data_IF_215742170871
#
_entry.id   IF_215742170871
#
_cell.length_a   1.000
_cell.length_b   1.000
_cell.length_c   1.000
_cell.angle_alpha   90.00
_cell.angle_beta   90.00
_cell.angle_gamma   90.00
#
_symmetry.space_group_name_H-M   'P 1'
#
loop_
_entity.id
_entity.type
_entity.pdbx_description
1 polymer ?
#
# COMPACT_ATOMS: atom_id res chain seq x y z
N UNK A 1 16.23 5.09 -54.33
CA UNK A 1 15.07 6.08 -54.03
C UNK A 1 14.20 6.09 -52.91
N UNK A 2 13.79 4.83 -52.65
CA UNK A 2 12.74 4.93 -51.17
C UNK A 2 14.12 5.27 -50.00
N UNK A 3 14.55 4.73 -49.87
CA UNK A 3 15.56 5.16 -48.79
C UNK A 3 16.50 6.41 -48.74
N UNK A 4 16.15 7.06 -49.65
CA UNK A 4 16.61 8.26 -49.45
C UNK A 4 15.17 9.59 -49.33
N UNK A 5 14.03 8.91 -50.22
CA UNK A 5 12.73 9.95 -50.07
C UNK A 5 11.81 8.81 -50.17
N UNK A 6 11.18 8.31 -48.77
CA UNK A 6 10.58 7.70 -48.15
C UNK A 6 8.68 8.51 -49.21
N UNK A 7 8.68 9.46 -49.50
CA UNK A 7 7.31 10.10 -49.69
C UNK A 7 7.74 11.34 -50.39
N UNK A 8 7.89 10.88 -51.97
CA UNK A 8 8.08 12.18 -52.89
C UNK A 8 7.15 13.03 -53.16
N UNK A 9 7.66 14.12 -53.50
CA UNK A 9 6.41 14.92 -53.87
C UNK A 9 5.69 15.14 -55.20
N UNK A 10 5.17 15.57 -56.19
CA UNK A 10 4.40 15.93 -57.19
C UNK A 10 5.38 15.96 -58.42
N UNK A 11 6.77 16.69 -57.84
CA UNK A 11 7.55 16.98 -59.06
C UNK A 11 8.50 15.77 -58.80
N UNK A 12 8.66 15.28 -58.00
CA UNK A 12 9.82 14.31 -57.65
C UNK A 12 9.24 13.28 -58.28
N UNK A 13 7.63 12.87 -57.96
CA UNK A 13 7.19 12.11 -58.91
C UNK A 13 7.41 12.06 -60.53
N UNK A 14 7.12 12.88 -60.66
CA UNK A 14 7.47 13.23 -61.95
C UNK A 14 8.71 13.28 -62.90
N UNK A 15 9.55 13.52 -62.29
CA UNK A 15 11.32 13.32 -62.74
C UNK A 15 11.38 11.55 -62.52
N UNK A 16 10.84 11.24 -61.72
CA UNK A 16 11.22 9.70 -61.43
C UNK A 16 9.92 8.86 -62.79
N UNK A 17 8.98 9.33 -62.87
CA UNK A 17 8.30 9.50 -63.60
C UNK A 17 9.22 9.00 -65.04
N UNK A 18 9.16 9.99 -65.41
CA UNK A 18 10.39 10.77 -66.90
C UNK A 18 11.49 10.25 -66.95
N UNK A 19 12.52 9.83 -65.65
CA UNK A 19 13.55 8.79 -65.79
C UNK A 19 13.37 7.65 -66.04
N UNK A 20 12.47 6.75 -65.76
CA UNK A 20 11.79 5.32 -65.42
C UNK A 20 11.07 5.01 -66.72
N UNK A 21 10.44 5.77 -67.70
CA UNK A 21 9.57 5.80 -68.67
C UNK A 21 8.25 5.09 -68.22
N UNK A 22 7.58 6.21 -66.78
CA UNK A 22 6.48 5.33 -66.62
C UNK A 22 5.35 6.16 -66.09
N UNK A 23 4.36 5.87 -65.72
CA UNK A 23 3.25 7.02 -65.63
C UNK A 23 3.68 7.40 -64.04
N UNK A 24 3.15 8.77 -63.79
CA UNK A 24 3.65 9.31 -62.39
C UNK A 24 2.40 8.85 -60.96
N UNK A 25 1.51 8.15 -61.92
CA UNK A 25 0.36 7.50 -60.82
C UNK A 25 0.99 5.98 -60.46
N UNK A 26 1.85 5.44 -61.55
CA UNK A 26 2.59 4.47 -61.20
C UNK A 26 3.60 4.32 -59.82
N UNK A 27 4.14 5.58 -59.80
CA UNK A 27 4.96 5.93 -58.95
C UNK A 27 4.53 6.14 -57.62
N UNK A 28 2.93 6.81 -57.91
CA UNK A 28 2.54 6.90 -56.14
C UNK A 28 2.25 5.82 -55.74
N UNK A 29 1.68 4.73 -56.66
CA UNK A 29 1.10 3.64 -55.97
C UNK A 29 2.36 3.01 -55.67
N UNK A 30 3.28 2.38 -56.57
CA UNK A 30 4.91 1.76 -56.07
C UNK A 30 5.04 2.56 -54.43
N UNK A 31 5.42 3.36 -54.44
CA UNK A 31 5.82 4.19 -53.24
C UNK A 31 4.78 3.90 -51.91
N UNK A 32 3.19 4.28 -52.15
CA UNK A 32 2.38 3.71 -50.93
C UNK A 32 2.20 1.98 -51.07
N UNK A 33 2.22 1.17 -51.78
CA UNK A 33 2.78 -0.36 -51.67
C UNK A 33 3.88 -0.34 -51.02
N UNK A 34 5.18 0.26 -51.32
CA UNK A 34 6.63 0.02 -50.71
C UNK A 34 6.36 0.27 -49.15
N UNK A 35 5.48 1.16 -48.52
CA UNK A 35 5.24 1.78 -47.76
C UNK A 35 4.87 0.98 -46.58
N UNK A 36 3.27 0.51 -47.18
CA UNK A 36 2.78 -0.48 -46.71
C UNK A 36 3.68 -1.81 -46.15
N UNK A 37 4.34 -2.11 -47.12
CA UNK A 37 5.34 -3.66 -47.01
C UNK A 37 5.71 -3.49 -46.01
N UNK A 38 6.87 -2.31 -45.92
CA UNK A 38 7.69 -2.06 -44.81
C UNK A 38 7.27 -2.08 -43.44
N UNK A 39 6.13 -1.33 -43.61
CA UNK A 39 5.38 -1.57 -42.44
C UNK A 39 4.76 -2.73 -41.72
N UNK A 40 4.69 -3.48 -42.55
CA UNK A 40 3.74 -4.80 -41.93
C UNK A 40 5.04 -5.46 -41.94
N UNK A 41 6.29 -5.67 -42.58
CA UNK A 41 7.56 -6.29 -42.03
C UNK A 41 7.90 -6.17 -40.88
N UNK A 42 7.80 -4.75 -40.46
CA UNK A 42 8.37 -3.92 -39.15
C UNK A 42 7.54 -4.66 -37.99
N UNK A 43 5.87 -4.55 -38.24
CA UNK A 43 5.48 -5.25 -36.85
C UNK A 43 5.55 -6.37 -36.68
N UNK A 44 5.91 -7.24 -37.88
CA UNK A 44 5.71 -8.73 -37.81
C UNK A 44 7.18 -8.93 -37.23
N UNK A 45 8.04 -8.33 -36.98
CA UNK A 45 9.41 -8.49 -36.16
C UNK A 45 9.19 -7.97 -35.29
N UNK A 46 8.43 -6.70 -34.68
CA UNK A 46 7.96 -6.32 -32.89
C UNK A 46 7.30 -7.17 -32.25
N UNK A 47 6.14 -7.95 -32.97
CA UNK A 47 5.57 -9.06 -32.35
C UNK A 47 5.90 -10.37 -32.09
N UNK A 48 6.84 -10.50 -33.24
CA UNK A 48 7.87 -11.96 -32.98
C UNK A 48 8.71 -11.53 -31.35
N UNK A 49 9.00 -10.33 -31.57
CA UNK A 49 9.88 -10.05 -30.33
C UNK A 49 9.03 -9.93 -28.97
N UNK A 50 8.04 -9.57 -28.71
CA UNK A 50 7.22 -9.61 -28.37
C UNK A 50 6.81 -10.78 -27.42
N UNK A 51 6.35 -11.74 -28.72
CA UNK A 51 6.08 -13.49 -28.52
C UNK A 51 6.87 -14.31 -27.67
N UNK A 52 8.17 -13.95 -27.81
CA UNK A 52 9.49 -14.53 -27.21
C UNK A 52 9.74 -13.96 -26.16
N UNK A 53 9.86 -12.77 -25.68
CA UNK A 53 9.46 -12.25 -24.89
C UNK A 53 8.35 -12.66 -23.86
N UNK A 54 7.20 -12.31 -24.09
CA UNK A 54 6.14 -13.00 -23.12
C UNK A 54 5.93 -14.21 -23.00
N UNK A 55 6.77 -15.38 -23.75
CA UNK A 55 6.43 -17.19 -23.62
C UNK A 55 7.93 -16.85 -22.35
N UNK A 56 9.20 -15.84 -22.56
CA UNK A 56 10.35 -16.29 -21.41
C UNK A 56 9.96 -15.69 -19.97
N UNK A 57 9.00 -14.66 -20.06
CA UNK A 57 7.85 -14.19 -19.20
C UNK A 57 7.30 -15.03 -18.36
N UNK A 58 6.46 -15.92 -19.38
CA UNK A 58 5.89 -16.51 -18.74
C UNK A 58 6.20 -18.01 -18.22
N UNK A 59 7.19 -18.88 -18.77
CA UNK A 59 8.24 -19.75 -18.05
C UNK A 59 8.92 -19.21 -16.60
N UNK A 60 9.04 -17.79 -16.69
CA UNK A 60 9.74 -17.88 -15.76
C UNK A 60 8.65 -17.54 -14.44
N UNK A 61 7.43 -17.12 -14.95
CA UNK A 61 6.63 -16.95 -13.49
C UNK A 61 5.92 -18.14 -13.42
N UNK A 62 6.32 -19.62 -14.26
CA UNK A 62 5.45 -20.90 -14.11
C UNK A 62 6.86 -21.16 -13.31
N UNK A 63 8.35 -21.49 -13.17
CA UNK A 63 9.68 -21.82 -12.29
C UNK A 63 9.54 -20.96 -11.19
N UNK A 64 9.16 -19.94 -11.23
CA UNK A 64 9.05 -18.75 -9.52
C UNK A 64 7.46 -19.34 -8.83
N UNK A 65 6.30 -19.67 -9.58
CA UNK A 65 5.49 -20.38 -9.11
C UNK A 65 5.44 -21.84 -8.62
N UNK A 66 6.72 -22.67 -9.09
CA UNK A 66 6.50 -24.21 -8.42
C UNK A 66 7.62 -23.93 -7.77
N UNK A 67 8.81 -23.11 -7.32
CA UNK A 67 9.67 -22.65 -6.46
C UNK A 67 8.50 -22.59 -5.46
N UNK A 68 7.67 -21.33 -5.30
CA UNK A 68 6.91 -21.23 -4.00
C UNK A 68 6.35 -22.09 -3.56
N UNK A 69 5.94 -23.21 -4.24
CA UNK A 69 5.10 -24.47 -3.62
C UNK A 69 6.57 -25.17 -2.12
N UNK A 70 7.82 -25.09 -2.87
CA UNK A 70 8.64 -25.92 -2.18
C UNK A 70 8.72 -25.26 -0.94
N UNK A 71 8.41 -24.08 -0.75
CA UNK A 71 9.48 -22.58 0.50
C UNK A 71 8.34 -23.20 1.55
N UNK A 72 8.65 -23.69 2.69
CA UNK A 72 8.11 -23.69 3.89
C UNK A 72 8.28 -22.81 4.96
N UNK A 73 7.78 -22.12 5.68
CA UNK A 73 7.83 -21.14 6.45
C UNK A 73 8.49 -22.08 8.24
N UNK A 74 9.34 -21.79 8.39
CA UNK A 74 10.01 -22.66 9.76
C UNK A 74 8.86 -21.79 11.29
N UNK A 75 8.23 -20.84 10.64
CA UNK A 75 7.87 -20.04 11.87
C UNK A 75 6.18 -20.41 12.30
N UNK A 76 5.82 -21.07 11.24
CA UNK A 76 4.31 -21.37 11.08
C UNK A 76 3.46 -22.55 9.83
N UNK A 77 4.76 -23.25 9.39
CA UNK A 77 4.62 -24.53 8.62
C UNK A 77 4.63 -24.06 7.15
N UNK A 78 4.29 -22.98 6.75
CA UNK A 78 3.76 -22.52 5.72
C UNK A 78 2.20 -23.34 4.83
N UNK A 79 1.71 -22.57 4.26
CA UNK A 79 0.40 -22.57 3.92
C UNK A 79 0.18 -24.34 3.02
N UNK A 80 -0.62 -24.91 3.76
CA UNK A 80 -1.13 -26.95 3.11
C UNK A 80 -1.98 -25.94 2.15
N UNK A 81 -1.96 -26.46 1.11
CA UNK A 81 -2.68 -26.53 -0.20
C UNK A 81 -4.24 -25.52 0.58
N UNK A 82 -4.40 -24.68 0.23
CA UNK A 82 -5.80 -23.86 0.42
C UNK A 82 -6.75 -24.52 0.47
N UNK A 83 -7.20 -25.12 -0.75
CA UNK A 83 -8.20 -26.06 -1.26
C UNK A 83 -8.36 -27.54 -0.11
N UNK A 84 -7.49 -28.34 0.06
CA UNK A 84 -7.59 -29.00 0.97
C UNK A 84 -7.94 -28.87 2.57
N UNK A 85 -7.13 -27.85 2.87
CA UNK A 85 -6.88 -27.11 4.22
C UNK A 85 -8.84 -26.34 4.27
N UNK A 86 -9.12 -25.79 3.48
CA UNK A 86 -10.60 -25.64 3.32
C UNK A 86 -11.44 -26.36 3.14
N UNK A 87 -11.19 -27.62 2.45
CA UNK A 87 -12.16 -28.73 2.53
C UNK A 87 -12.47 -29.11 3.39
N UNK A 88 -10.94 -29.89 4.32
CA UNK A 88 -10.98 -30.52 6.20
C UNK A 88 -11.70 -29.48 7.02
N UNK A 89 -11.66 -28.09 6.98
CA UNK A 89 -12.14 -27.07 7.61
C UNK A 89 -14.09 -27.14 7.41
N UNK A 90 -14.44 -27.19 5.83
CA UNK A 90 -15.64 -27.34 6.04
C UNK A 90 -16.42 -28.28 6.02
N UNK A 91 -15.48 -29.48 6.15
CA UNK A 91 -15.78 -30.95 6.40
C UNK A 91 -16.09 -31.09 8.42
N UNK A 92 -15.12 -30.37 8.97
CA UNK A 92 -15.57 -30.30 10.47
C UNK A 92 -16.34 -29.31 10.40
N UNK A 93 -16.95 -28.16 9.95
CA UNK A 93 -17.81 -27.26 10.36
C UNK A 93 -19.03 -28.18 9.88
N UNK A 94 -18.99 -28.57 8.95
CA UNK A 94 -20.44 -29.32 8.47
C UNK A 94 -20.34 -30.61 9.79
N UNK A 95 -19.27 -31.25 10.09
CA UNK A 95 -19.86 -32.55 11.27
C UNK A 95 -20.48 -31.45 12.75
N UNK A 96 -19.83 -30.46 13.26
CA UNK A 96 -20.27 -30.10 14.03
C UNK A 96 -21.72 -29.38 14.04
N UNK A 97 -21.62 -28.73 13.17
CA UNK A 97 -23.43 -27.84 12.79
C UNK A 97 -24.12 -29.41 13.20
N UNK A 98 -24.16 -30.38 12.42
CA UNK A 98 -24.49 -31.81 12.57
C UNK A 98 -24.89 -32.05 14.26
N UNK A 99 -23.75 -31.80 14.69
CA UNK A 99 -24.20 -32.17 16.33
C UNK A 99 -24.60 -31.14 17.27
N UNK A 100 -24.70 -29.77 16.89
CA UNK A 100 -25.65 -28.95 17.56
C UNK A 100 -26.66 -28.95 16.61
N UNK A 101 -26.85 -29.47 15.57
CA UNK A 101 -28.67 -29.53 15.33
C UNK A 101 -29.11 -30.82 16.17
N UNK A 102 -28.57 -31.94 16.68
CA UNK A 102 -29.16 -32.71 17.03
C UNK A 102 -28.90 -32.43 18.93
N UNK A 103 -27.93 -31.53 19.61
CA UNK A 103 -27.93 -31.55 20.56
C UNK A 103 -29.35 -30.15 20.50
N UNK A 104 -29.41 -29.40 19.68
CA UNK A 104 -30.93 -28.25 19.44
C UNK A 104 -32.04 -29.02 19.30
N UNK A 105 -32.23 -29.90 19.07
CA UNK A 105 -33.13 -31.30 18.30
C UNK A 105 -33.63 -31.86 20.05
N UNK A 106 -32.62 -32.59 20.54
CA UNK A 106 -32.75 -33.14 22.12
C UNK A 106 -33.03 -31.85 23.01
N UNK A 107 -32.71 -30.82 23.05
CA UNK A 107 -33.25 -29.30 24.06
C UNK A 107 -34.52 -29.36 23.56
N UNK A 108 -35.05 -29.05 21.86
CA UNK A 108 -36.41 -28.68 21.78
C UNK A 108 -37.29 -29.84 21.91
N UNK A 109 -36.85 -31.39 22.43
CA UNK A 109 -37.87 -32.67 22.39
C UNK A 109 -37.86 -32.40 23.97
N UNK A 110 -37.06 -31.71 24.77
CA UNK A 110 -36.66 -32.10 26.07
C UNK A 110 -37.87 -30.87 26.97
N UNK A 111 -37.88 -29.76 25.99
CA UNK A 111 -38.70 -28.35 26.47
C UNK A 111 -39.88 -28.61 25.65
N UNK A 112 -40.71 -29.52 24.95
CA UNK A 112 -41.60 -30.06 24.67
C UNK A 112 -42.33 -30.57 25.91
N UNK A 113 -41.86 -31.64 26.12
CA UNK A 113 -42.16 -32.93 26.80
C UNK A 113 -41.98 -32.24 28.63
N UNK A 114 -41.84 -31.03 29.11
CA UNK A 114 -41.77 -30.03 30.26
C UNK A 114 -42.80 -28.89 30.53
N UNK A 115 -42.88 -29.05 29.32
CA UNK A 115 -43.88 -27.64 28.93
C UNK A 115 -45.30 -28.20 28.63
N UNK A 116 -45.36 -29.38 28.54
CA UNK A 116 -46.78 -30.31 28.52
C UNK A 116 -47.49 -31.14 29.68
N UNK A 117 -46.52 -30.22 31.07
CA UNK A 117 -47.44 -31.05 32.42
C UNK A 117 -47.76 -29.79 32.99
N UNK A 118 -49.72 -29.82 33.36
CA UNK A 118 -49.80 -28.94 33.95
C UNK A 118 -49.64 -29.06 35.03
N UNK A 119 -49.55 -27.92 36.06
CA UNK A 119 -48.76 -28.16 37.54
C UNK A 119 -50.26 -28.16 38.40
N UNK A 120 -50.19 -29.10 39.30
CA UNK A 120 -50.95 -29.32 39.89
C UNK A 120 -50.60 -28.71 41.40
N UNK A 121 -51.14 -27.86 42.03
CA UNK A 121 -50.90 -27.07 43.25
C UNK A 121 -51.21 -27.74 44.46
N UNK A 122 -50.01 -27.70 45.61
CA UNK A 122 -50.42 -27.85 46.79
C UNK A 122 -49.59 -27.29 47.76
N UNK A 123 -49.96 -26.29 48.54
CA UNK A 123 -49.67 -25.70 49.98
C UNK A 123 -49.76 -27.04 50.73
N UNK A 124 -48.85 -26.60 51.87
CA UNK A 124 -48.92 -26.54 53.31
C UNK A 124 -47.91 -26.76 54.20
N UNK A 125 -47.70 -25.98 54.85
CA UNK A 125 -46.95 -26.47 56.46
C UNK A 125 -45.49 -26.58 56.96
N UNK A 126 -44.44 -25.30 57.31
CA UNK A 126 -44.29 -24.90 58.87
C UNK A 126 -44.03 -25.38 59.89
N UNK A 127 -42.82 -25.44 60.94
CA UNK A 127 -42.68 -23.98 61.55
C UNK A 127 -41.23 -24.04 62.43
N UNK A 128 -40.68 -22.40 62.40
CA UNK A 128 -39.79 -22.17 63.84
C UNK A 128 -38.57 -22.76 64.02
N UNK A 129 -37.51 -21.00 63.82
CA UNK A 129 -37.13 -20.11 65.30
C UNK A 129 -36.34 -19.76 65.18
N UNK A 130 -36.40 -18.59 65.45
CA UNK A 130 -35.48 -17.06 65.04
C UNK A 130 -34.35 -16.47 65.88
N UNK A 131 -33.61 -15.66 64.82
CA UNK A 131 -33.74 -14.25 65.33
C UNK A 131 -32.10 -13.37 64.99
N UNK A 132 -32.81 -12.03 64.43
CA UNK A 132 -32.16 -11.02 64.24
C UNK A 132 -31.01 -10.12 65.19
N UNK A 133 -30.04 -9.79 63.57
CA UNK A 133 -29.76 -8.57 63.18
C UNK A 133 -28.78 -8.08 62.50
N UNK A 134 -28.87 -7.40 61.35
CA UNK A 134 -27.84 -5.90 60.87
C UNK A 134 -26.65 -6.17 60.40
N UNK A 135 -26.65 -6.48 59.12
CA UNK A 135 -25.45 -5.65 57.97
C UNK A 135 -25.61 -6.13 56.86
N UNK A 136 -25.70 -4.98 56.03
CA UNK A 136 -26.14 -5.82 54.80
C UNK A 136 -24.79 -6.05 53.35
N UNK A 137 -25.22 -6.86 52.89
CA UNK A 137 -24.62 -7.95 51.69
C UNK A 137 -24.37 -7.32 50.31
N UNK A 138 -23.23 -7.33 49.34
CA UNK A 138 -22.94 -7.13 48.24
C UNK A 138 -23.90 -8.32 47.50
N UNK A 139 -24.54 -8.20 46.90
CA UNK A 139 -25.68 -8.71 45.90
C UNK A 139 -25.94 -8.09 44.82
N UNK A 140 -24.74 -8.80 43.63
CA UNK A 140 -25.20 -8.43 42.06
C UNK A 140 -26.30 -9.17 41.55
N UNK A 141 -27.34 -9.05 41.00
CA UNK A 141 -28.58 -9.75 40.15
C UNK A 141 -29.13 -9.00 39.34
N UNK A 142 -28.86 -9.45 37.90
CA UNK A 142 -29.28 -8.80 36.64
C UNK A 142 -30.93 -8.89 36.63
N UNK A 143 -31.81 -7.99 36.17
CA UNK A 143 -32.78 -7.95 36.16
C UNK A 143 -32.87 -7.20 34.38
N UNK A 144 -32.97 -8.51 33.50
CA UNK A 144 -33.49 -8.26 32.47
C UNK A 144 -35.07 -7.16 32.24
N UNK A 145 -35.40 -6.28 31.78
CA UNK A 145 -36.64 -5.95 31.06
C UNK A 145 -36.69 -5.61 30.20
N UNK A 146 -37.22 -6.17 28.93
CA UNK A 146 -37.78 -5.30 28.19
C UNK A 146 -39.12 -4.11 27.99
N UNK A 147 -38.83 -3.41 27.16
CA UNK A 147 -39.97 -3.14 26.35
C UNK A 147 -41.20 -2.00 27.11
N UNK A 148 -40.98 -0.73 26.68
CA UNK A 148 -42.24 0.19 26.63
C UNK A 148 -42.06 1.06 25.55
N UNK A 149 -41.81 1.83 24.28
CA UNK A 149 -42.36 2.59 23.86
C UNK A 149 -43.15 4.19 24.41
N UNK A 150 -42.75 5.10 24.27
CA UNK A 150 -43.20 6.55 23.66
C UNK A 150 -43.26 6.99 22.73
N UNK A 151 -44.59 7.25 22.72
CA UNK A 151 -45.53 7.83 21.61
C UNK A 151 -45.50 9.52 21.17
N UNK A 152 -45.54 9.50 20.53
CA UNK A 152 -45.38 11.12 19.72
C UNK A 152 -46.65 11.48 18.69
N UNK A 153 -47.43 12.02 19.32
CA UNK A 153 -48.50 12.39 18.41
C UNK A 153 -48.82 13.71 17.90
N UNK A 154 -48.54 13.82 16.81
CA UNK A 154 -49.61 15.69 16.09
C UNK A 154 -48.65 16.11 15.01
N UNK A 155 -48.37 16.20 14.38
CA UNK A 155 -49.68 16.51 13.24
C UNK A 155 -49.30 16.17 11.58
N UNK A 156 -49.98 16.05 11.02
CA UNK A 156 -50.61 16.40 9.44
C UNK A 156 -49.55 17.05 8.51
N UNK A 157 -49.12 16.72 7.08
CA UNK A 157 -50.05 16.24 5.87
C UNK A 157 -49.34 15.57 5.00
N UNK A 158 -50.20 15.48 4.17
CA UNK A 158 -50.03 14.42 2.67
C UNK A 158 -48.95 14.60 1.64
N UNK A 159 -47.70 13.80 1.26
CA UNK A 159 -47.98 13.86 -0.12
C UNK A 159 -47.00 12.80 -0.56
N UNK A 160 -46.91 11.49 -0.92
CA UNK A 160 -46.41 11.22 -2.30
C UNK A 160 -45.17 11.46 -2.44
N UNK A 161 -44.02 10.12 -2.66
CA UNK A 161 -43.48 9.80 -4.09
C UNK A 161 -42.56 8.81 -3.89
N UNK A 162 -41.81 7.60 -4.25
CA UNK A 162 -40.78 6.86 -4.35
C UNK A 162 -39.69 7.11 -4.34
N UNK A 163 -38.30 6.82 -3.96
CA UNK A 163 -37.32 6.39 -4.25
C UNK A 163 -36.52 5.23 -3.27
N UNK A 164 -35.55 4.30 -4.04
CA UNK A 164 -34.88 3.13 -3.91
C UNK A 164 -33.71 4.03 -3.25
N UNK A 165 -33.34 3.04 -1.87
CA UNK A 165 -32.21 3.01 -0.95
C UNK A 165 -31.03 2.08 -1.37
N UNK A 166 -29.81 2.36 -2.13
CA UNK A 166 -29.21 1.76 -2.52
C UNK A 166 -27.90 1.70 -1.20
N UNK A 167 -27.61 1.00 -0.83
CA UNK A 167 -26.30 0.84 0.17
C UNK A 167 -25.50 1.11 0.31
N UNK A 168 -25.39 2.70 0.08
CA UNK A 168 -23.31 2.97 0.20
C UNK A 168 -23.01 3.36 1.63
N UNK A 169 -22.37 2.24 2.12
CA UNK A 169 -21.61 2.44 3.31
C UNK A 169 -19.89 2.97 3.34
N UNK A 170 -19.59 3.90 2.88
CA UNK A 170 -18.35 4.79 2.86
C UNK A 170 -18.37 4.88 4.27
N UNK A 171 -16.85 3.70 4.48
CA UNK A 171 -16.43 4.20 6.06
C UNK A 171 -15.20 5.32 5.92
N UNK A 172 -15.51 6.70 5.63
CA UNK A 172 -14.90 8.07 5.96
C UNK A 172 -14.48 7.97 7.32
N UNK A 173 -13.27 7.75 7.64
CA UNK A 173 -12.29 7.90 8.42
C UNK A 173 -12.45 9.63 8.95
N UNK A 174 -12.57 9.63 9.69
CA UNK A 174 -12.67 11.26 10.30
C UNK A 174 -11.25 11.91 10.23
N UNK A 175 -11.36 12.84 9.12
CA UNK A 175 -10.08 13.22 9.25
C UNK A 175 -9.39 14.88 10.49
N UNK A 176 -9.04 13.82 11.56
CA UNK A 176 -8.10 14.60 12.54
C UNK A 176 -7.99 16.14 11.72
N UNK A 177 -8.00 17.41 12.49
CA UNK A 177 -7.83 18.49 12.17
C UNK A 177 -5.90 18.42 12.44
N UNK A 178 -4.89 18.85 11.98
CA UNK A 178 -3.77 19.09 12.44
C UNK A 178 -3.60 20.49 12.69
N UNK A 179 -3.56 20.78 14.00
CA UNK A 179 -3.52 21.96 14.55
C UNK A 179 -2.17 22.63 14.31
N UNK A 180 -2.05 24.14 14.13
CA UNK A 180 -0.97 25.02 13.76
C UNK A 180 0.31 24.33 14.66
N UNK A 181 0.19 23.93 15.84
CA UNK A 181 1.83 23.76 16.62
C UNK A 181 2.02 21.89 16.65
N UNK A 182 1.03 21.14 15.71
CA UNK A 182 1.56 20.07 15.35
C UNK A 182 2.70 20.45 13.99
N UNK A 183 1.73 21.02 13.16
CA UNK A 183 2.55 21.02 11.90
C UNK A 183 3.64 21.57 12.20
N UNK A 184 3.87 22.85 13.02
CA UNK A 184 5.43 22.97 13.13
C UNK A 184 6.39 22.00 13.60
N UNK A 185 5.29 21.44 14.92
CA UNK A 185 6.28 20.22 15.09
C UNK A 185 6.71 19.11 14.00
N UNK A 186 6.05 18.95 12.88
CA UNK A 186 6.06 18.11 11.97
C UNK A 186 7.49 18.66 10.72
N UNK A 187 7.70 19.81 11.27
CA UNK A 187 8.07 20.84 9.60
C UNK A 187 9.54 20.72 10.33
N UNK A 188 9.47 21.04 11.60
CA UNK A 188 11.31 20.39 12.47
C UNK A 188 11.50 19.75 12.46
N UNK A 189 10.72 18.07 12.91
CA UNK A 189 11.04 16.78 12.20
C UNK A 189 11.78 16.33 10.60
N UNK A 190 10.89 17.13 9.61
CA UNK A 190 11.41 16.94 8.62
C UNK A 190 12.73 17.62 8.55
N UNK A 191 12.87 18.90 8.77
CA UNK A 191 14.35 19.30 8.93
C UNK A 191 15.33 18.91 9.45
N UNK A 192 15.06 18.30 10.38
CA UNK A 192 16.14 17.39 10.86
C UNK A 192 16.26 15.95 10.55
N UNK A 193 15.34 15.54 9.96
CA UNK A 193 15.38 14.27 8.95
C UNK A 193 16.01 14.20 7.84
N UNK A 194 15.47 16.05 7.06
CA UNK A 194 16.43 16.24 6.11
C UNK A 194 18.33 16.33 5.99
N UNK A 195 18.43 16.86 7.21
CA UNK A 195 20.29 17.50 7.66
C UNK A 195 20.91 15.99 7.96
N UNK A 196 20.08 14.83 8.42
CA UNK A 196 20.23 13.73 8.67
C UNK A 196 20.67 12.99 7.57
N UNK A 197 19.57 12.64 6.84
CA UNK A 197 19.51 12.20 5.10
C UNK A 197 21.22 12.52 4.39
N UNK A 198 21.48 13.77 4.43
CA UNK A 198 22.15 14.73 4.16
C UNK A 198 23.84 14.32 4.55
N UNK A 199 23.78 14.21 5.66
CA UNK A 199 25.00 13.76 6.19
C UNK A 199 25.68 12.08 5.93
N UNK A 200 24.28 10.97 5.97
CA UNK A 200 24.30 10.02 5.93
C UNK A 200 24.60 9.60 3.70
N UNK A 201 23.85 10.70 3.51
CA UNK A 201 24.72 10.38 2.04
C UNK A 201 25.87 10.93 1.60
N UNK A 202 26.59 11.62 2.26
CA UNK A 202 27.65 12.33 1.77
C UNK A 202 28.76 11.83 2.60
N UNK A 203 28.26 11.04 4.08
CA UNK A 203 29.53 10.35 4.48
C UNK A 203 29.59 8.81 4.40
N UNK A 204 30.42 8.26 3.57
CA UNK A 204 30.35 6.70 3.54
C UNK A 204 30.96 5.86 4.97
N UNK A 205 32.22 5.84 5.25
CA UNK A 205 32.89 4.71 6.56
C UNK A 205 33.08 5.96 7.79
N UNK A 206 32.51 5.59 8.76
CA UNK A 206 32.21 4.72 9.35
C UNK A 206 31.00 3.69 9.42
N UNK A 207 29.72 5.40 9.06
CA UNK A 207 28.18 5.04 8.83
C UNK A 207 27.89 3.83 8.32
N UNK A 208 28.68 3.64 6.32
CA UNK A 208 28.58 2.40 5.83
C UNK A 208 29.19 1.57 5.31
N UNK A 209 29.19 0.43 6.04
CA UNK A 209 30.00 -1.25 5.97
C UNK A 209 29.96 -1.47 4.62
N UNK A 210 30.90 -1.81 3.77
CA UNK A 210 30.64 -2.85 2.58
C UNK A 210 30.68 -4.18 3.18
N UNK A 211 29.51 -5.17 2.78
CA UNK A 211 29.18 -6.46 3.36
C UNK A 211 30.25 -6.98 2.62
N UNK A 212 30.55 -8.38 3.57
CA UNK A 212 31.76 -9.26 3.04
C UNK A 212 30.91 -10.52 1.50
N UNK A 213 29.56 -10.46 1.73
CA UNK A 213 28.90 -11.43 0.91
C UNK A 213 28.65 -11.18 -0.38
N UNK A 214 28.10 -10.19 -0.56
CA UNK A 214 27.07 -8.88 -1.28
C UNK A 214 27.25 -8.26 -1.92
N UNK A 215 28.72 -7.43 -1.44
CA UNK A 215 29.18 -6.38 -1.81
C UNK A 215 28.50 -4.70 -1.54
N UNK A 216 27.34 -5.19 -0.87
CA UNK A 216 26.67 -4.26 -0.81
C UNK A 216 26.53 -3.01 0.72
N UNK A 217 26.29 -1.76 0.35
CA UNK A 217 26.45 -1.18 1.58
C UNK A 217 25.46 -1.44 2.42
N UNK A 218 25.78 -1.69 4.16
CA UNK A 218 24.68 -1.73 5.29
C UNK A 218 25.43 -0.62 5.94
N UNK A 219 24.06 -0.22 6.74
CA UNK A 219 24.59 0.50 7.86
C UNK A 219 24.87 0.20 9.40
N UNK A 220 26.30 0.73 9.76
CA UNK A 220 26.40 0.76 11.27
C UNK A 220 25.97 1.08 12.18
N UNK A 221 24.94 0.26 12.72
CA UNK A 221 23.56 0.58 13.58
C UNK A 221 24.32 1.66 14.78
N UNK A 222 25.74 0.86 15.11
CA UNK A 222 25.79 1.29 16.50
C UNK A 222 27.02 3.29 16.21
N UNK A 223 27.15 2.99 14.88
CA UNK A 223 28.35 4.26 14.67
C UNK A 223 27.24 5.22 14.32
N UNK A 224 25.68 4.85 13.69
CA UNK A 224 24.68 5.36 13.30
C UNK A 224 24.00 5.74 14.58
N UNK A 225 24.15 4.95 15.78
CA UNK A 225 22.89 5.58 16.57
C UNK A 225 24.01 6.47 17.86
N UNK A 226 25.57 6.43 17.33
CA UNK A 226 26.42 7.28 18.40
C UNK A 226 26.00 8.76 17.74
N UNK A 227 26.44 9.01 16.66
CA UNK A 227 26.25 10.21 15.80
C UNK A 227 24.79 11.01 15.83
N UNK A 228 23.75 10.20 16.05
CA UNK A 228 22.25 10.50 15.79
C UNK A 228 21.30 9.74 16.58
N UNK A 229 21.91 10.39 18.25
CA UNK A 229 20.94 9.73 19.28
C UNK A 229 19.08 9.99 19.15
N UNK A 230 18.74 9.52 19.39
CA UNK A 230 17.22 9.16 18.93
C UNK A 230 16.61 8.13 20.20
N UNK A 231 15.41 8.41 20.71
CA UNK A 231 14.22 8.00 21.14
C UNK A 231 13.87 7.36 20.27
N UNK A 232 14.20 5.73 20.83
CA UNK A 232 14.18 4.98 20.17
C UNK A 232 12.84 3.87 19.96
N UNK A 233 11.56 4.51 19.30
CA UNK A 233 10.19 4.00 18.98
C UNK A 233 10.17 2.70 19.47
N UNK A 234 10.91 2.18 19.19
CA UNK A 234 11.18 0.17 19.12
C UNK A 234 12.44 0.08 19.53
N UNK A 235 12.26 -0.37 21.25
CA UNK A 235 13.43 -1.25 21.94
C UNK A 235 12.44 -2.84 22.65
N UNK A 236 12.23 -3.80 21.18
CA UNK A 236 11.81 -4.94 21.43
C UNK A 236 12.83 -6.07 20.66
N UNK A 237 13.12 -6.95 21.44
CA UNK A 237 14.26 -8.05 20.73
C UNK A 237 14.17 -8.80 19.58
N UNK A 238 12.85 -8.15 19.00
CA UNK A 238 12.28 -8.76 18.04
C UNK A 238 12.54 -7.65 16.77
N UNK A 239 12.69 -6.15 16.80
CA UNK A 239 12.52 -5.54 15.77
C UNK A 239 14.15 -5.68 15.04
N UNK A 240 13.57 -5.37 13.91
CA UNK A 240 15.23 -5.58 12.85
C UNK A 240 14.84 -4.42 11.76
N UNK A 241 16.38 -4.35 11.76
CA UNK A 241 16.44 -2.86 11.11
C UNK A 241 16.96 -3.25 9.95
N UNK A 242 16.47 -2.74 8.99
CA UNK A 242 16.63 -2.85 7.28
C UNK A 242 17.35 -1.44 6.86
N UNK A 243 18.77 -1.26 6.06
CA UNK A 243 18.91 -0.61 5.13
C UNK A 243 19.47 -0.56 3.68
N UNK A 244 19.83 0.50 3.23
CA UNK A 244 20.02 0.35 1.41
C UNK A 244 20.86 1.70 1.18
N UNK A 245 21.68 1.50 -0.01
CA UNK A 245 22.34 2.67 -0.13
C UNK A 245 22.97 2.46 -1.54
N UNK A 246 22.32 3.48 -2.68
CA UNK A 246 22.09 2.96 -4.03
C UNK A 246 22.56 4.69 -4.83
N UNK A 247 23.31 4.18 -5.95
CA UNK A 247 23.52 5.53 -6.77
C UNK A 247 23.47 5.53 -8.20
N UNK A 248 22.69 6.13 -8.75
CA UNK A 248 22.61 5.68 -10.15
C UNK A 248 22.00 6.95 -11.13
N UNK A 249 23.11 6.83 -12.72
CA UNK A 249 22.53 7.90 -13.14
C UNK A 249 21.08 7.46 -13.67
N UNK A 250 19.54 8.48 -14.19
CA UNK A 250 18.53 8.21 -14.97
C UNK A 250 18.47 9.49 -15.67
N UNK A 251 17.70 8.93 -16.89
CA UNK A 251 17.51 9.99 -18.12
C UNK A 251 16.53 10.92 -17.97
N UNK A 252 16.28 11.57 -16.77
CA UNK A 252 15.19 12.28 -16.62
C UNK A 252 15.35 13.17 -16.27
N UNK A 253 14.85 14.98 -16.50
CA UNK A 253 15.53 15.94 -15.90
C UNK A 253 15.28 16.15 -14.22
N UNK A 254 15.93 16.64 -13.58
CA UNK A 254 15.54 16.55 -12.54
C UNK A 254 15.33 17.50 -11.80
N UNK A 255 14.13 17.76 -12.01
CA UNK A 255 13.20 19.23 -11.70
C UNK A 255 11.96 17.93 -11.73
N UNK A 256 11.95 17.13 -13.05
CA UNK A 256 10.61 16.67 -13.64
C UNK A 256 10.63 15.23 -12.37
N UNK A 257 11.89 14.91 -12.14
CA UNK A 257 12.01 13.74 -11.43
C UNK A 257 11.07 13.88 -10.12
N UNK A 258 11.70 14.81 -9.34
CA UNK A 258 11.18 15.66 -8.14
C UNK A 258 9.89 15.89 -7.91
N UNK A 259 9.32 16.00 -9.30
CA UNK A 259 7.58 16.45 -9.39
C UNK A 259 7.10 15.06 -9.21
N UNK A 260 7.55 14.03 -9.92
CA UNK A 260 6.87 12.74 -9.72
C UNK A 260 7.19 12.14 -8.51
N UNK A 261 7.95 12.44 -7.73
CA UNK A 261 8.40 11.43 -6.59
C UNK A 261 7.28 11.83 -5.50
N UNK A 262 6.98 13.69 -5.41
CA UNK A 262 5.92 14.48 -4.68
C UNK A 262 4.69 13.79 -4.91
N UNK A 263 4.16 13.34 -5.98
CA UNK A 263 3.19 13.12 -6.58
C UNK A 263 2.75 11.14 -6.09
N UNK A 264 2.12 11.23 -5.36
CA UNK A 264 1.66 9.86 -4.64
C UNK A 264 1.08 8.57 -5.52
N UNK A 265 0.50 9.30 -6.62
CA UNK A 265 0.03 8.17 -7.53
C UNK A 265 0.84 7.95 -8.92
N UNK A 266 1.89 8.63 -9.15
CA UNK A 266 3.19 8.63 -9.83
C UNK A 266 4.24 7.79 -8.74
N UNK A 267 3.93 8.05 -7.46
CA UNK A 267 4.72 7.27 -6.90
C UNK A 267 4.62 5.50 -6.84
N UNK A 268 2.82 5.70 -6.60
CA UNK A 268 3.06 4.21 -6.35
C UNK A 268 3.06 3.48 -7.81
N UNK A 269 2.88 4.05 -9.35
CA UNK A 269 3.12 3.41 -10.19
C UNK A 269 4.90 2.98 -10.49
N UNK A 270 5.39 4.31 -10.27
CA UNK A 270 6.99 4.10 -10.18
C UNK A 270 7.91 3.03 -9.51
N UNK A 271 7.03 2.69 -8.70
CA UNK A 271 7.72 1.66 -7.06
C UNK A 271 7.20 0.51 -7.43
N UNK A 272 5.84 -0.09 -8.57
CA UNK A 272 4.89 -0.83 -7.94
C UNK A 272 5.35 -1.81 -7.65
N UNK A 273 6.72 -2.10 -7.43
CA UNK A 273 7.39 -3.65 -6.90
C UNK A 273 7.46 -3.96 -5.09
N UNK A 274 7.42 -2.57 -4.76
CA UNK A 274 7.67 -2.60 -3.35
C UNK A 274 6.61 -1.90 -2.54
N UNK A 275 5.56 -0.51 -3.67
CA UNK A 275 4.79 -0.17 -2.87
C UNK A 275 3.77 -0.84 -3.41
N UNK A 276 2.25 -0.73 -2.63
CA UNK A 276 1.69 -1.35 -3.62
C UNK A 276 0.31 -0.05 -2.67
N UNK A 277 0.50 0.32 -2.08
CA UNK A 277 -0.87 1.62 -1.64
C UNK A 277 0.18 3.10 -1.84
N UNK A 278 -0.15 4.44 -2.26
CA UNK A 278 0.39 5.58 -1.36
C UNK A 278 -0.30 6.38 -1.86
N UNK A 279 -0.43 7.04 -0.37
CA UNK A 279 -1.73 8.56 -0.55
C UNK A 279 -0.78 9.52 0.68
N UNK A 280 -1.27 10.99 -0.21
CA UNK A 280 -1.45 11.93 0.94
C UNK A 280 -1.99 12.58 1.42
N UNK A 281 -1.90 12.38 2.57
CA UNK A 281 -2.64 12.63 3.96
C UNK A 281 -3.14 14.28 3.64
N UNK A 282 -2.07 14.71 4.03
CA UNK A 282 -1.84 16.07 4.27
C UNK A 282 -1.04 16.77 3.53
N UNK A 283 -1.51 18.15 2.65
CA UNK A 283 -0.33 19.00 2.27
C UNK A 283 0.37 20.08 3.37
N UNK A 284 0.88 19.26 3.60
CA UNK A 284 1.45 20.47 5.19
C UNK A 284 1.97 21.71 4.54
N UNK A 285 3.21 22.16 4.13
CA UNK A 285 3.51 23.04 2.97
C UNK A 285 4.07 22.88 1.73
N UNK A 286 3.55 23.87 0.89
CA UNK A 286 3.13 23.83 -0.76
C UNK A 286 4.57 24.35 -1.25
N UNK A 287 5.78 24.63 -0.58
CA UNK A 287 6.97 24.97 -1.13
C UNK A 287 6.76 25.83 -1.98
N UNK A 288 7.98 26.42 -2.14
CA UNK A 288 8.17 27.05 -3.93
C UNK A 288 7.48 26.42 -5.25
N UNK A 289 6.77 27.31 -6.40
CA UNK A 289 6.15 26.85 -6.93
C UNK A 289 7.23 26.39 -8.38
N UNK A 290 8.51 27.36 -8.04
CA UNK A 290 9.56 27.29 -9.12
C UNK A 290 10.38 26.30 -9.04
N UNK A 291 10.34 25.51 -7.71
CA UNK A 291 12.05 24.42 -7.32
C UNK A 291 11.21 23.68 -6.66
N UNK A 292 10.08 23.30 -5.86
CA UNK A 292 9.57 22.69 -5.07
C UNK A 292 10.18 22.58 -3.72
N UNK A 293 11.16 23.65 -3.44
CA UNK A 293 11.77 24.01 -2.19
C UNK A 293 10.72 24.05 -1.21
N UNK A 294 10.74 23.50 0.09
CA UNK A 294 10.38 23.75 1.03
C UNK A 294 8.64 22.87 0.93
N UNK A 295 8.39 22.04 0.02
CA UNK A 295 7.11 21.04 0.08
C UNK A 295 7.34 20.23 1.45
N UNK A 296 6.57 20.28 1.90
CA UNK A 296 6.04 19.35 3.18
C UNK A 296 4.82 18.38 2.80
N UNK A 297 4.48 17.17 2.94
CA UNK A 297 3.55 16.12 2.84
C UNK A 297 3.80 15.44 3.88
N UNK A 298 2.48 15.18 4.39
CA UNK A 298 1.95 14.05 5.29
C UNK A 298 1.35 12.64 4.67
N UNK A 299 2.11 11.82 4.47
CA UNK A 299 1.63 10.35 3.81
C UNK A 299 1.35 9.27 4.21
N UNK A 300 0.70 8.34 3.76
CA UNK A 300 0.85 6.85 4.05
C UNK A 300 1.49 6.10 2.64
N UNK A 301 2.16 4.87 3.04
CA UNK A 301 2.06 4.41 2.15
C UNK A 301 2.12 2.61 2.96
N UNK A 302 1.67 1.83 2.00
CA UNK A 302 1.95 0.21 1.96
C UNK A 302 2.85 -0.64 1.21
N UNK A 303 3.84 -0.51 1.75
CA UNK A 303 4.94 -1.66 1.12
C UNK A 303 4.88 -2.88 1.26
N UNK A 304 5.09 -3.56 0.11
CA UNK A 304 5.38 -5.28 0.19
C UNK A 304 6.56 -5.29 -0.23
N UNK A 305 7.17 -6.72 0.24
CA UNK A 305 8.12 -7.47 -0.12
C UNK A 305 7.77 -8.66 -0.90
N UNK A 306 8.45 -8.88 -2.14
CA UNK A 306 7.99 -10.08 -3.07
C UNK A 306 8.35 -11.53 -2.38
N UNK A 307 7.51 -11.36 -1.17
CA UNK A 307 7.85 -12.87 -0.36
C UNK A 307 6.50 -13.24 0.67
N UNK A 308 5.57 -14.22 0.29
CA UNK A 308 3.86 -14.41 0.84
C UNK A 308 4.38 -14.62 2.25
N UNK A 309 5.55 -14.91 2.83
CA UNK A 309 6.02 -15.32 3.98
C UNK A 309 5.94 -13.76 5.10
N UNK A 310 6.09 -12.48 4.59
CA UNK A 310 6.67 -11.01 4.86
C UNK A 310 5.39 -10.33 4.80
N UNK A 311 4.43 -10.09 6.00
CA UNK A 311 3.45 -9.15 5.66
C UNK A 311 3.27 -7.97 5.23
N UNK A 312 2.54 -6.97 4.30
CA UNK A 312 2.47 -5.38 3.99
C UNK A 312 2.91 -4.67 5.00
N UNK A 313 3.88 -3.60 5.11
CA UNK A 313 4.20 -2.57 5.80
C UNK A 313 3.53 -1.36 5.77
N UNK A 314 3.04 -1.08 7.00
CA UNK A 314 2.01 0.59 6.58
C UNK A 314 2.98 1.58 7.56
N UNK A 315 3.58 2.44 6.41
CA UNK A 315 3.84 3.43 6.97
C UNK A 315 3.34 4.73 6.81
N UNK A 316 3.09 5.52 8.03
CA UNK A 316 3.15 7.01 7.90
C UNK A 316 3.83 7.80 8.37
N UNK A 317 4.19 8.69 7.52
CA UNK A 317 5.44 9.55 7.44
C UNK A 317 5.53 10.90 6.57
N UNK A 318 6.31 11.78 7.22
CA UNK A 318 6.53 12.91 6.63
C UNK A 318 7.80 13.21 5.20
N UNK A 319 7.22 13.77 4.20
CA UNK A 319 8.23 13.69 2.96
C UNK A 319 8.35 15.28 2.96
N UNK A 320 9.77 15.69 3.14
CA UNK A 320 10.61 17.29 2.85
C UNK A 320 11.12 17.11 1.49
N UNK A 321 10.89 18.07 0.91
CA UNK A 321 11.69 17.98 -0.31
C UNK A 321 12.38 19.78 0.35
N UNK A 322 13.55 19.70 -0.26
CA UNK A 322 14.35 20.83 -0.23
C UNK A 322 15.79 21.01 -1.44
N UNK A 323 15.48 22.33 -2.51
CA UNK A 323 16.54 22.64 -2.62
C UNK A 323 18.05 22.81 -2.39
N UNK A 324 19.22 22.17 -1.89
CA UNK A 324 20.06 22.72 -1.26
C UNK A 324 20.87 23.19 -2.16
N UNK A 325 21.33 23.01 -2.97
CA UNK A 325 22.14 23.59 -4.15
C UNK A 325 20.99 24.05 -5.51
N UNK A 326 21.54 24.94 -6.56
CA UNK A 326 21.40 25.16 -8.06
C UNK A 326 21.60 23.54 -8.68
N UNK A 327 20.21 23.36 -9.12
CA UNK A 327 19.87 21.78 -9.62
C UNK A 327 20.08 20.44 -8.61
N UNK A 328 20.33 20.88 -7.57
CA UNK A 328 20.31 19.30 -6.62
C UNK A 328 19.02 19.46 -5.25
N UNK A 329 18.33 18.52 -5.41
CA UNK A 329 17.32 18.36 -4.89
C UNK A 329 17.51 17.13 -3.69
N UNK A 330 17.27 17.67 -2.29
CA UNK A 330 16.84 16.19 -0.94
C UNK A 330 15.75 16.05 -0.92
N UNK A 331 15.29 14.76 -1.21
CA UNK A 331 13.30 14.25 -0.83
C UNK A 331 14.00 13.52 0.61
N UNK A 332 13.43 13.94 1.34
CA UNK A 332 13.90 13.29 3.40
C UNK A 332 12.08 12.83 3.28
N UNK A 333 12.54 11.39 3.84
CA UNK A 333 11.28 10.63 4.49
C UNK A 333 11.59 10.16 5.98
N UNK A 334 10.34 10.50 6.93
CA UNK A 334 10.56 10.28 7.93
C UNK A 334 9.07 9.97 9.08
N UNK A 335 9.46 8.70 9.65
CA UNK A 335 8.32 8.23 10.40
C UNK A 335 7.52 9.62 11.49
N UNK A 336 6.00 9.69 11.45
CA UNK A 336 5.79 10.61 12.75
C UNK A 336 4.79 10.01 13.52
N UNK A 337 4.64 10.26 14.69
CA UNK A 337 3.19 9.67 15.62
C UNK A 337 2.45 10.46 14.97
N UNK A 338 1.42 10.23 14.41
CA UNK A 338 0.05 11.01 13.99
C UNK A 338 -1.00 10.48 14.33
N UNK A 339 -0.98 9.35 14.92
CA UNK A 339 -2.05 8.54 15.15
C UNK A 339 -2.07 7.66 16.69
N UNK A 340 -2.11 8.26 17.74
CA UNK A 340 -2.27 8.02 19.05
C UNK A 340 -3.27 7.27 19.57
N UNK A 341 -4.08 7.52 19.04
CA UNK A 341 -5.82 7.47 18.80
C UNK A 341 -6.12 6.00 18.95
N UNK A 342 -5.77 4.86 17.79
CA UNK A 342 -5.27 4.15 17.62
C UNK A 342 -4.42 3.15 18.10
N UNK A 343 -4.90 2.43 19.85
CA UNK A 343 -3.87 1.97 20.87
C UNK A 343 -3.04 0.48 20.57
N UNK A 344 -2.58 0.96 18.69
CA UNK A 344 -1.65 -0.15 18.13
C UNK A 344 -0.74 0.71 18.04
N UNK A 345 0.90 0.33 18.39
CA UNK A 345 1.86 0.40 18.46
C UNK A 345 2.52 -0.23 17.10
N UNK A 346 3.15 0.96 16.40
CA UNK A 346 3.13 0.57 14.70
C UNK A 346 4.12 -0.66 15.15
N UNK A 347 3.69 -1.23 13.37
CA UNK A 347 4.33 -2.37 14.01
C UNK A 347 6.15 -2.44 12.88
N UNK A 348 5.87 -1.03 12.30
CA UNK A 348 6.55 -1.01 11.30
C UNK A 348 7.60 0.51 11.80
N UNK A 349 8.25 1.26 11.51
CA UNK A 349 8.87 2.51 11.67
C UNK A 349 9.75 3.15 10.71
N UNK A 350 10.12 3.94 9.81
CA UNK A 350 10.74 4.82 9.40
C UNK A 350 11.45 5.66 9.59
N UNK A 351 13.17 5.21 9.68
CA UNK A 351 14.19 6.26 9.72
C UNK A 351 14.18 7.15 9.03
N UNK A 352 14.57 8.52 8.89
CA UNK A 352 15.73 9.37 8.31
C UNK A 352 15.94 8.87 6.78
N UNK A 353 15.14 8.52 5.68
CA UNK A 353 15.35 8.23 4.84
C UNK A 353 14.78 8.77 3.56
N UNK A 354 15.28 8.29 2.16
CA UNK A 354 15.19 9.27 1.11
C UNK A 354 15.87 9.10 -0.38
N UNK A 355 15.76 10.36 -0.88
CA UNK A 355 17.36 10.48 -1.96
C UNK A 355 17.63 12.02 -2.39
N UNK A 356 19.35 11.79 -2.98
CA UNK A 356 19.31 13.10 -3.42
C UNK A 356 19.37 13.11 -4.84
N UNK A 357 18.83 14.38 -5.65
CA UNK A 357 18.89 14.22 -6.91
C UNK A 357 19.76 15.36 -7.16
N UNK A 358 20.50 15.00 -8.16
CA UNK A 358 21.60 15.96 -9.27
C UNK A 358 21.38 15.90 -10.53
N UNK A 359 21.16 17.71 -10.63
CA UNK A 359 20.91 17.34 -12.48
C UNK A 359 22.36 17.66 -12.88
N UNK A 360 22.37 17.02 -14.79
CA UNK A 360 23.31 16.52 -14.80
C UNK A 360 22.99 17.29 -16.26
N UNK A 361 24.14 17.77 -17.11
CA UNK A 361 23.61 18.19 -18.45
C UNK A 361 22.54 17.10 -19.42
N UNK A 362 22.34 17.07 -20.46
CA UNK A 362 21.40 16.73 -21.20
C UNK A 362 20.39 15.93 -20.39
N UNK A 363 19.63 16.76 -19.91
CA UNK A 363 18.34 16.26 -19.03
C UNK A 363 18.42 14.91 -18.41
N UNK A 364 19.59 14.42 -17.65
CA UNK A 364 19.95 13.30 -16.96
C UNK A 364 20.12 13.62 -15.39
N UNK A 365 19.82 12.94 -14.70
CA UNK A 365 20.07 13.59 -13.10
C UNK A 365 21.14 12.29 -12.24
N UNK A 366 21.27 12.03 -11.49
CA UNK A 366 22.11 11.14 -10.76
C UNK A 366 21.54 11.54 -9.51
N UNK A 367 21.06 10.09 -8.83
CA UNK A 367 20.01 10.08 -7.72
C UNK A 367 21.01 9.03 -6.80
N UNK A 368 20.83 9.57 -5.87
CA UNK A 368 21.46 8.82 -4.36
C UNK A 368 20.86 8.39 -3.39
N UNK A 369 20.55 7.33 -3.25
CA UNK A 369 19.18 6.70 -2.39
C UNK A 369 19.81 6.29 -1.11
N UNK A 370 18.95 6.46 0.32
CA UNK A 370 19.32 5.49 1.45
C UNK A 370 18.00 5.39 1.78
N UNK A 371 17.64 4.08 1.89
CA UNK A 371 16.19 3.57 2.37
C UNK A 371 16.42 2.99 3.57
#
# INVERSE_FOLDING_TARGET
>A
LFRKCPNPDEIERRQIAKDLGLEPKQVKFWFQNKRTQKKTISERVDNNVLRVENERMHNENLVLREALKTIICPSCGGPHNEDERRELCLEQLRLENARLKAQHEKLSKFLVQHMDKPILEQNLDSPIRGSSSHGPLLGSSLRLRAGRSRMNLGASTSHDSFQDEEDTMSSQAGSKIITQMEKTMMAHIAVAAKDELLKLLRTNEPLWVKSSTDQRYVLHLECYETIFPRINHFKNSKARVESSKDSRIVRIKAKELVDMLLNSEIWENLFSRIVTKARTIQVLENGSLENRSGVLLLMREEMHVLSPLVPSREFYFLRYCHQVEANVWVIADVSVDCMKENNHDPNCWRFPSGCMIQGISNGMCQVSTYM
#
